data_IF_722755250993
#
_entry.id   IF_722755250993
#
_cell.length_a   1.000
_cell.length_b   1.000
_cell.length_c   1.000
_cell.angle_alpha   90.00
_cell.angle_beta   90.00
_cell.angle_gamma   90.00
#
_symmetry.space_group_name_H-M   'P 1'
#
loop_
_entity.id
_entity.type
_entity.pdbx_description
1 polymer ?
#
# COMPACT_ATOMS: atom_id res chain seq x y z
N UNK A 1 -18.67 -9.35 -37.79
CA UNK A 1 -17.43 -8.27 -37.00
C UNK A 1 -16.61 -9.08 -36.25
N UNK A 2 -15.36 -8.50 -36.52
CA UNK A 2 -13.85 -9.70 -35.78
C UNK A 2 -14.19 -9.12 -33.94
N UNK A 3 -13.64 -10.18 -33.49
CA UNK A 3 -13.89 -10.24 -32.51
C UNK A 3 -12.56 -9.30 -31.80
N UNK A 4 -12.68 -8.34 -30.76
CA UNK A 4 -11.61 -7.84 -30.60
C UNK A 4 -11.17 -8.31 -28.85
N UNK A 5 -9.90 -8.32 -28.95
CA UNK A 5 -9.37 -9.32 -27.60
C UNK A 5 -9.20 -8.00 -26.07
N UNK A 6 -9.44 -9.15 -25.02
CA UNK A 6 -10.39 -8.15 -24.01
C UNK A 6 -8.75 -7.18 -23.28
N UNK A 7 -8.21 -7.57 -23.63
CA UNK A 7 -6.25 -6.29 -23.30
C UNK A 7 -6.70 -5.10 -24.24
N UNK A 8 -7.45 -4.98 -25.07
CA UNK A 8 -7.31 -4.46 -26.29
C UNK A 8 -8.38 -3.11 -26.48
N UNK A 9 -9.54 -3.11 -25.04
CA UNK A 9 -10.40 -2.74 -25.03
C UNK A 9 -10.23 -1.42 -24.30
N UNK A 10 -11.00 0.09 -24.45
CA UNK A 10 -10.73 1.05 -23.84
C UNK A 10 -11.79 1.66 -23.41
N UNK A 11 -12.05 2.62 -23.01
CA UNK A 11 -13.07 3.49 -22.20
C UNK A 11 -13.98 3.80 -23.51
N UNK A 12 -13.25 3.90 -24.69
CA UNK A 12 -14.31 4.45 -25.98
C UNK A 12 -14.83 3.48 -26.61
N UNK A 13 -14.37 2.15 -26.46
CA UNK A 13 -15.21 0.65 -26.96
C UNK A 13 -16.40 0.75 -27.52
N UNK A 14 -17.15 1.11 -28.55
CA UNK A 14 -18.52 0.75 -29.00
C UNK A 14 -18.77 0.02 -30.06
N UNK A 15 -20.03 -1.14 -29.66
CA UNK A 15 -20.71 -1.76 -30.80
C UNK A 15 -19.84 -2.72 -31.26
N UNK A 16 -19.25 -3.36 -29.81
CA UNK A 16 -17.80 -4.23 -30.52
C UNK A 16 -18.16 -5.64 -30.01
N UNK A 17 -17.76 -6.48 -30.68
CA UNK A 17 -18.00 -8.18 -30.31
C UNK A 17 -16.88 -8.67 -29.41
N UNK A 18 -16.74 -9.47 -28.63
CA UNK A 18 -15.78 -10.10 -27.66
C UNK A 18 -15.94 -11.68 -27.59
N UNK A 19 -14.49 -12.70 -27.57
CA UNK A 19 -14.76 -13.80 -26.84
C UNK A 19 -14.03 -14.12 -25.86
N UNK A 20 -14.64 -14.50 -24.64
CA UNK A 20 -13.90 -14.75 -23.65
C UNK A 20 -14.58 -15.90 -22.65
N UNK A 21 -13.79 -16.48 -21.64
CA UNK A 21 -14.61 -17.19 -20.50
C UNK A 21 -15.31 -16.67 -19.41
N UNK A 22 -16.18 -16.77 -18.93
CA UNK A 22 -16.49 -16.11 -17.58
C UNK A 22 -16.08 -17.16 -16.63
N UNK A 23 -15.14 -16.14 -15.61
CA UNK A 23 -14.59 -16.24 -14.51
C UNK A 23 -15.63 -16.26 -13.52
N UNK A 24 -16.36 -15.13 -13.41
CA UNK A 24 -17.14 -15.14 -12.36
C UNK A 24 -18.68 -14.23 -13.11
N UNK A 25 -19.74 -14.78 -12.22
CA UNK A 25 -20.85 -14.06 -12.60
C UNK A 25 -21.59 -14.18 -11.03
N UNK A 26 -22.47 -13.19 -10.46
CA UNK A 26 -22.94 -12.56 -9.58
C UNK A 26 -24.34 -11.82 -10.05
N UNK A 27 -25.27 -11.79 -9.17
CA UNK A 27 -26.04 -10.90 -9.10
C UNK A 27 -26.42 -10.23 -8.14
N UNK A 28 -27.22 -8.91 -8.41
CA UNK A 28 -27.78 -7.81 -7.44
C UNK A 28 -28.69 -7.23 -7.79
N UNK A 29 -29.95 -7.44 -6.90
CA UNK A 29 -31.60 -7.00 -6.87
C UNK A 29 -31.12 -5.22 -6.46
N UNK A 30 -31.81 -4.43 -7.35
CA UNK A 30 -32.21 -2.63 -7.25
C UNK A 30 -33.40 -2.78 -6.63
N UNK A 31 -33.38 -2.14 -5.74
CA UNK A 31 -34.85 -1.82 -5.61
C UNK A 31 -35.19 0.14 -5.62
N UNK A 32 -35.30 0.40 -6.04
CA UNK A 32 -35.93 2.42 -6.35
C UNK A 32 -37.62 2.57 -6.18
N UNK A 33 -37.44 3.56 -6.91
CA UNK A 33 -39.26 4.23 -6.69
C UNK A 33 -39.64 3.87 -8.19
N UNK A 34 -38.88 3.63 -8.51
CA UNK A 34 -39.12 3.01 -10.40
C UNK A 34 -39.48 1.56 -10.43
N UNK A 35 -39.40 1.09 -9.77
CA UNK A 35 -39.31 -0.91 -9.31
C UNK A 35 -37.99 -1.47 -8.64
N UNK A 36 -38.25 -2.84 -8.61
CA UNK A 36 -37.39 -3.73 -8.66
C UNK A 36 -36.34 -4.16 -10.14
N UNK A 37 -35.37 -3.99 -9.86
CA UNK A 37 -34.83 -4.40 -11.30
C UNK A 37 -33.11 -5.43 -11.07
N UNK A 38 -32.95 -6.30 -11.68
CA UNK A 38 -31.80 -6.98 -11.37
C UNK A 38 -30.75 -6.89 -12.86
N UNK A 39 -29.29 -6.93 -11.79
CA UNK A 39 -28.37 -7.03 -12.98
C UNK A 39 -27.63 -8.15 -12.62
N UNK A 40 -26.97 -8.35 -13.46
CA UNK A 40 -25.76 -9.72 -13.07
C UNK A 40 -24.06 -8.60 -13.25
N UNK A 41 -23.12 -9.02 -12.65
CA UNK A 41 -22.04 -8.58 -12.96
C UNK A 41 -20.88 -9.55 -12.81
N UNK A 42 -19.68 -9.46 -13.11
CA UNK A 42 -18.76 -10.26 -12.89
C UNK A 42 -17.29 -10.45 -13.66
N UNK A 43 -16.57 -11.14 -13.74
CA UNK A 43 -15.81 -10.88 -14.73
C UNK A 43 -15.42 -11.93 -15.83
N UNK A 44 -14.83 -11.67 -16.92
CA UNK A 44 -14.87 -12.35 -18.01
C UNK A 44 -13.15 -12.08 -18.67
N UNK A 45 -12.86 -13.39 -19.36
CA UNK A 45 -11.49 -13.12 -19.99
C UNK A 45 -11.07 -13.95 -20.91
N UNK A 46 -9.91 -13.59 -21.36
CA UNK A 46 -9.09 -14.20 -22.86
C UNK A 46 -7.57 -14.61 -22.70
N UNK A 47 -7.40 -15.00 -23.72
CA UNK A 47 -5.42 -15.05 -23.59
C UNK A 47 -4.77 -13.87 -23.57
N UNK A 48 -5.42 -12.65 -23.65
CA UNK A 48 -4.86 -11.52 -23.72
C UNK A 48 -4.75 -10.49 -22.12
N UNK A 49 -6.18 -11.09 -21.26
CA UNK A 49 -6.97 -10.16 -20.05
C UNK A 49 -7.82 -10.67 -19.60
N UNK A 50 -8.54 -9.92 -18.23
CA UNK A 50 -9.74 -10.09 -17.87
C UNK A 50 -10.47 -8.34 -17.81
N UNK A 51 -11.53 -8.45 -17.92
CA UNK A 51 -12.39 -7.17 -17.93
C UNK A 51 -13.60 -7.49 -17.10
N UNK A 52 -13.95 -6.64 -16.21
CA UNK A 52 -15.72 -6.51 -14.87
C UNK A 52 -16.58 -6.61 -16.42
N UNK A 53 -17.51 -7.25 -15.86
CA UNK A 53 -18.62 -7.12 -16.65
C UNK A 53 -20.11 -6.68 -15.93
N UNK A 54 -20.53 -5.42 -16.47
CA UNK A 54 -22.47 -5.17 -16.00
C UNK A 54 -23.18 -6.25 -16.65
N UNK A 55 -24.13 -6.47 -16.33
CA UNK A 55 -24.97 -6.77 -17.70
C UNK A 55 -26.53 -6.68 -17.24
N UNK A 56 -27.22 -5.69 -17.46
CA UNK A 56 -28.82 -5.56 -17.75
C UNK A 56 -29.90 -6.47 -18.07
N UNK A 57 -29.04 -7.12 -19.23
CA UNK A 57 -29.80 -8.12 -19.85
C UNK A 57 -28.45 -9.48 -19.97
N UNK A 58 -29.06 -10.59 -19.42
CA UNK A 58 -28.07 -11.79 -19.50
C UNK A 58 -28.35 -12.89 -19.29
N UNK A 59 -28.53 -13.99 -20.05
CA UNK A 59 -28.92 -15.43 -19.94
C UNK A 59 -28.86 -15.86 -18.55
N UNK A 60 -29.29 -16.03 -17.75
CA UNK A 60 -29.72 -16.75 -16.48
C UNK A 60 -28.71 -18.33 -16.48
N UNK A 61 -28.94 -18.80 -17.47
CA UNK A 61 -27.84 -19.90 -17.74
C UNK A 61 -26.58 -19.96 -17.66
N UNK A 62 -26.23 -18.90 -18.02
CA UNK A 62 -24.52 -18.87 -17.88
C UNK A 62 -23.70 -18.99 -16.93
N UNK A 63 -22.68 -19.82 -16.42
CA UNK A 63 -21.99 -19.58 -15.58
C UNK A 63 -20.34 -19.51 -15.57
N UNK A 64 -19.83 -19.09 -14.17
CA UNK A 64 -18.39 -19.03 -14.29
C UNK A 64 -17.86 -20.50 -14.82
N UNK A 65 -17.05 -20.41 -15.75
CA UNK A 65 -16.45 -21.60 -16.81
C UNK A 65 -17.18 -21.37 -18.14
N UNK A 66 -17.82 -21.20 -18.39
CA UNK A 66 -18.17 -20.68 -20.11
C UNK A 66 -17.93 -19.99 -20.67
N UNK A 67 -17.81 -20.40 -21.84
CA UNK A 67 -17.07 -19.55 -23.00
C UNK A 67 -18.27 -18.76 -23.81
N UNK A 68 -18.11 -17.62 -23.60
CA UNK A 68 -18.98 -16.71 -24.69
C UNK A 68 -18.77 -15.98 -25.50
N UNK A 69 -19.52 -15.73 -26.36
CA UNK A 69 -19.31 -14.73 -27.43
C UNK A 69 -20.25 -13.69 -27.54
N UNK A 70 -20.00 -12.43 -26.76
CA UNK A 70 -20.63 -10.86 -26.63
C UNK A 70 -20.49 -10.44 -27.64
N UNK A 71 -21.84 -9.95 -28.82
CA UNK A 71 -21.45 -8.65 -29.43
C UNK A 71 -22.86 -7.48 -29.45
N UNK A 72 -22.27 -6.20 -30.06
CA UNK A 72 -23.09 -5.46 -29.58
C UNK A 72 -22.65 -4.80 -28.23
N UNK A 73 -21.41 -5.24 -27.48
CA UNK A 73 -21.25 -4.54 -26.34
C UNK A 73 -20.61 -3.38 -26.46
N UNK A 74 -20.48 -2.56 -24.99
CA UNK A 74 -19.84 -1.30 -25.29
C UNK A 74 -18.86 -1.44 -23.80
N UNK A 75 -17.83 -0.63 -23.64
CA UNK A 75 -17.16 -0.50 -22.67
C UNK A 75 -17.58 1.28 -21.90
N UNK A 76 -17.16 1.29 -21.10
CA UNK A 76 -17.26 2.53 -19.94
C UNK A 76 -16.57 2.38 -18.86
N UNK A 77 -15.86 3.61 -18.39
CA UNK A 77 -15.12 3.66 -17.39
C UNK A 77 -16.41 4.39 -16.07
N UNK A 78 -16.04 3.50 -15.16
CA UNK A 78 -16.85 3.58 -13.97
C UNK A 78 -15.71 3.08 -12.77
N UNK A 79 -15.95 4.49 -11.73
CA UNK A 79 -14.77 4.58 -10.89
C UNK A 79 -13.06 4.65 -11.04
N UNK A 80 -12.86 4.79 -11.81
CA UNK A 80 -11.53 4.88 -12.85
C UNK A 80 -11.60 3.16 -13.45
N UNK A 81 -12.95 2.22 -13.28
CA UNK A 81 -12.22 1.16 -14.21
C UNK A 81 -12.94 0.96 -15.44
N UNK A 82 -12.26 0.39 -16.52
CA UNK A 82 -13.18 0.03 -17.60
C UNK A 82 -14.14 -1.08 -17.39
N UNK A 83 -15.19 -1.05 -17.67
CA UNK A 83 -16.06 -2.54 -17.71
C UNK A 83 -16.85 -2.25 -18.66
N UNK A 84 -16.89 -4.02 -18.92
CA UNK A 84 -18.27 -4.16 -20.16
C UNK A 84 -19.65 -3.50 -19.95
N UNK A 85 -20.13 -2.81 -20.58
CA UNK A 85 -21.73 -3.36 -20.56
C UNK A 85 -22.60 -3.69 -21.22
N UNK A 86 -23.21 -4.73 -21.10
CA UNK A 86 -23.91 -5.52 -21.59
C UNK A 86 -25.57 -4.97 -21.15
N UNK A 87 -26.37 -5.00 -22.38
CA UNK A 87 -27.53 -4.55 -22.32
C UNK A 87 -28.88 -4.61 -23.21
N UNK A 88 -29.74 -4.70 -23.39
CA UNK A 88 -30.60 -5.11 -24.43
C UNK A 88 -30.38 -5.62 -26.17
N UNK A 89 -29.62 -4.62 -25.97
CA UNK A 89 -28.92 -4.53 -27.51
C UNK A 89 -27.74 -5.55 -27.97
N UNK A 90 -27.07 -5.91 -26.58
CA UNK A 90 -26.53 -6.68 -26.64
C UNK A 90 -26.59 -8.43 -26.96
N UNK A 91 -25.91 -9.16 -27.77
CA UNK A 91 -26.12 -10.21 -27.91
C UNK A 91 -25.55 -11.16 -27.07
N UNK A 92 -25.45 -12.22 -26.00
CA UNK A 92 -24.63 -13.05 -25.46
C UNK A 92 -24.88 -14.49 -26.05
N UNK A 93 -23.84 -15.05 -26.70
CA UNK A 93 -23.58 -16.59 -27.24
C UNK A 93 -22.90 -17.59 -26.85
N UNK A 94 -23.85 -18.61 -26.05
CA UNK A 94 -22.81 -19.91 -25.48
C UNK A 94 -21.95 -20.48 -26.41
N UNK A 95 -21.17 -21.04 -26.53
CA UNK A 95 -20.24 -21.77 -27.12
C UNK A 95 -19.70 -22.58 -26.38
N UNK A 96 -20.36 -23.84 -26.92
CA UNK A 96 -20.23 -25.22 -25.39
C UNK A 96 -18.76 -25.61 -26.14
N UNK A 97 -18.37 -26.27 -27.40
CA UNK A 97 -17.12 -26.67 -27.75
C UNK A 97 -16.00 -26.14 -27.57
N UNK A 98 -15.89 -24.77 -27.45
CA UNK A 98 -14.75 -23.92 -27.25
C UNK A 98 -14.30 -23.86 -25.50
N UNK A 99 -12.85 -24.20 -25.61
CA UNK A 99 -12.17 -23.70 -24.43
C UNK A 99 -11.49 -22.39 -24.69
N UNK A 100 -11.13 -21.44 -23.66
CA UNK A 100 -10.42 -20.37 -23.36
C UNK A 100 -8.89 -20.52 -22.11
N UNK A 101 -8.18 -20.14 -22.21
CA UNK A 101 -7.17 -19.86 -21.40
C UNK A 101 -6.86 -19.10 -21.40
N UNK A 102 -7.18 -18.50 -19.74
CA UNK A 102 -7.66 -16.86 -19.62
C UNK A 102 -5.87 -16.60 -18.72
N UNK A 103 -5.33 -15.72 -19.50
CA UNK A 103 -4.54 -14.76 -18.94
C UNK A 103 -4.83 -13.77 -17.94
N UNK A 104 -4.59 -13.98 -16.34
CA UNK A 104 -5.42 -12.66 -15.79
C UNK A 104 -4.25 -11.64 -15.91
N UNK A 105 -4.67 -10.40 -16.62
CA UNK A 105 -4.13 -9.46 -16.34
C UNK A 105 -3.90 -8.90 -15.54
N UNK A 106 -3.07 -8.71 -14.55
CA UNK A 106 -2.93 -7.81 -13.24
C UNK A 106 -2.05 -6.51 -13.59
N UNK A 107 -3.01 -5.69 -12.85
CA UNK A 107 -2.36 -4.08 -13.55
C UNK A 107 -1.12 -3.82 -12.35
N UNK A 108 0.19 -3.13 -13.11
CA UNK A 108 1.25 -2.74 -12.40
C UNK A 108 1.50 -2.07 -12.06
N UNK A 109 2.16 -1.91 -10.64
CA UNK A 109 2.13 -1.05 -9.36
C UNK A 109 3.37 -0.77 -8.58
N UNK A 110 4.30 0.16 -8.96
CA UNK A 110 4.65 0.51 -7.91
C UNK A 110 4.56 0.76 -5.97
N UNK A 111 5.04 0.36 -5.15
CA UNK A 111 4.64 0.11 -3.97
C UNK A 111 4.29 1.62 -3.56
N UNK A 112 4.48 2.71 -3.76
CA UNK A 112 4.05 3.78 -3.17
C UNK A 112 2.71 3.93 -3.76
N UNK A 113 2.47 3.21 -5.37
CA UNK A 113 0.79 3.86 -5.63
C UNK A 113 0.00 2.41 -5.43
N UNK A 114 0.22 1.70 -4.61
CA UNK A 114 -0.46 0.42 -3.90
C UNK A 114 -1.98 1.09 -3.22
N UNK A 115 -3.13 0.42 -3.77
CA UNK A 115 -4.23 0.83 -3.11
C UNK A 115 -5.38 -0.08 -2.77
N UNK A 116 -6.38 0.13 -2.42
CA UNK A 116 -7.44 -1.14 -1.84
C UNK A 116 -8.68 -0.91 -3.36
N UNK A 117 -8.25 -0.04 -4.02
CA UNK A 117 -9.24 -0.22 -5.68
C UNK A 117 -8.99 -1.02 -6.13
N UNK A 118 -7.75 -1.90 -6.20
CA UNK A 118 -7.27 -3.03 -7.24
C UNK A 118 -6.48 -3.38 -6.41
N UNK A 119 -7.45 -4.91 -5.57
CA UNK A 119 -7.03 -5.46 -4.80
C UNK A 119 -6.29 -6.80 -5.08
N UNK A 120 -6.26 -6.96 -6.56
CA UNK A 120 -4.76 -7.67 -6.83
C UNK A 120 -4.05 -7.13 -7.63
N UNK A 121 -2.74 -7.07 -7.89
CA UNK A 121 -1.90 -6.08 -8.22
C UNK A 121 -0.50 -7.18 -9.03
N UNK A 122 -0.03 -6.39 -10.16
CA UNK A 122 1.29 -7.06 -10.46
C UNK A 122 2.17 -5.99 -9.86
N UNK A 123 3.17 -6.85 -8.97
CA UNK A 123 4.41 -5.95 -8.37
C UNK A 123 5.67 -6.28 -8.51
N UNK A 124 6.81 -5.62 -8.56
CA UNK A 124 7.96 -5.85 -9.00
C UNK A 124 9.37 -5.38 -7.79
N UNK A 125 9.93 -6.14 -7.47
CA UNK A 125 10.59 -5.09 -6.10
C UNK A 125 11.53 -6.69 -5.85
N UNK A 126 12.36 -6.28 -4.74
CA UNK A 126 13.21 -7.05 -3.52
C UNK A 126 12.76 -7.65 -2.53
N UNK A 127 12.74 -8.87 -2.42
CA UNK A 127 12.67 -9.74 -0.96
C UNK A 127 13.55 -9.44 0.27
N UNK A 128 13.17 -8.66 1.10
CA UNK A 128 14.05 -8.36 1.92
C UNK A 128 14.45 -9.82 3.21
N UNK A 129 14.42 -9.45 4.25
CA UNK A 129 14.26 -11.17 5.37
C UNK A 129 13.51 -11.56 5.22
N UNK A 130 13.09 -12.79 5.53
CA UNK A 130 12.57 -14.06 5.44
C UNK A 130 12.15 -14.77 6.59
N UNK A 131 11.02 -14.57 7.52
CA UNK A 131 10.83 -14.46 8.80
C UNK A 131 10.17 -16.15 8.56
N UNK A 132 10.03 -17.12 8.64
CA UNK A 132 9.15 -18.59 8.57
C UNK A 132 7.98 -18.60 9.71
N UNK A 133 6.88 -18.50 9.77
CA UNK A 133 6.13 -18.94 11.22
C UNK A 133 5.27 -20.60 10.78
N UNK A 134 4.33 -20.64 11.96
CA UNK A 134 3.81 -22.04 11.64
C UNK A 134 2.03 -21.58 11.79
N UNK A 135 1.22 -21.65 10.99
CA UNK A 135 -0.22 -21.27 11.51
C UNK A 135 -1.25 -22.81 10.94
N UNK A 136 -2.24 -23.00 11.52
CA UNK A 136 -3.30 -23.62 12.31
C UNK A 136 -3.98 -23.15 11.09
N UNK A 137 -4.73 -24.18 9.85
CA UNK A 137 -5.64 -23.75 9.31
C UNK A 137 -6.91 -24.67 9.06
N UNK A 138 -7.80 -25.00 9.81
CA UNK A 138 -9.06 -25.99 9.46
C UNK A 138 -8.08 -27.41 10.02
N UNK A 139 -7.27 -27.17 10.80
CA UNK A 139 -6.98 -28.16 11.18
C UNK A 139 -5.55 -28.69 10.80
N UNK A 140 -5.02 -28.38 9.91
CA UNK A 140 -3.57 -28.77 9.04
C UNK A 140 -2.57 -27.23 9.42
N UNK A 141 -1.14 -27.97 10.12
CA UNK A 141 -0.14 -27.16 10.00
C UNK A 141 0.11 -26.56 8.82
N UNK A 142 0.11 -25.19 8.29
CA UNK A 142 0.78 -24.43 6.85
C UNK A 142 2.11 -23.81 6.99
N UNK A 143 3.09 -23.55 6.57
CA UNK A 143 4.15 -22.66 6.81
C UNK A 143 3.42 -21.33 6.10
N UNK A 144 3.91 -20.47 6.62
CA UNK A 144 3.55 -18.80 6.16
C UNK A 144 5.04 -18.23 6.25
N UNK A 145 5.62 -17.20 5.44
CA UNK A 145 6.58 -16.31 5.14
C UNK A 145 6.41 -14.90 5.33
N UNK A 146 6.82 -14.50 6.39
CA UNK A 146 6.66 -12.88 6.23
C UNK A 146 7.83 -12.29 6.10
N UNK A 147 8.16 -11.18 5.12
CA UNK A 147 8.82 -10.24 5.06
C UNK A 147 8.77 -9.12 4.85
N UNK A 148 9.68 -8.07 3.96
CA UNK A 148 9.50 -6.75 3.32
C UNK A 148 9.43 -6.92 2.32
N UNK A 149 8.66 -6.00 1.33
CA UNK A 149 9.17 -6.20 -0.31
C UNK A 149 8.97 -4.82 -0.37
N UNK A 150 9.95 -4.23 -1.42
CA UNK A 150 10.60 -3.02 -1.51
C UNK A 150 10.77 -2.68 -3.17
N UNK A 151 10.87 -1.56 -3.87
CA UNK A 151 11.17 -0.99 -4.73
C UNK A 151 11.88 0.37 -4.61
N UNK A 152 12.02 0.91 -5.62
CA UNK A 152 12.20 2.37 -5.08
C UNK A 152 11.88 3.47 -5.18
N UNK A 153 10.35 2.97 -5.08
CA UNK A 153 9.64 4.09 -4.78
C UNK A 153 8.56 4.10 -2.89
N UNK A 154 8.99 2.65 -2.08
CA UNK A 154 8.73 2.25 -1.18
C UNK A 154 8.92 0.85 -0.77
N UNK A 155 8.08 0.19 0.25
CA UNK A 155 8.19 -0.95 1.20
C UNK A 155 6.88 -1.37 1.52
N UNK A 156 6.51 -2.58 1.46
CA UNK A 156 5.54 -2.86 2.00
C UNK A 156 5.86 -4.43 2.39
N UNK A 157 4.70 -4.51 3.71
CA UNK A 157 4.92 -6.23 4.55
C UNK A 157 4.26 -7.21 3.53
N UNK A 158 4.81 -7.93 3.26
CA UNK A 158 4.22 -9.48 2.33
C UNK A 158 4.84 -10.51 3.01
N UNK A 159 3.31 -11.69 3.15
CA UNK A 159 2.72 -12.75 3.59
C UNK A 159 2.92 -13.55 2.38
N UNK A 160 3.66 -14.25 2.43
CA UNK A 160 3.24 -16.10 1.45
C UNK A 160 2.81 -16.76 2.40
N UNK A 161 1.90 -17.11 1.62
CA UNK A 161 1.12 -18.85 2.42
C UNK A 161 1.35 -19.96 1.72
N UNK A 162 2.52 -20.96 2.02
CA UNK A 162 2.75 -21.90 1.52
C UNK A 162 3.99 -22.00 0.44
N UNK A 163 3.98 -20.57 -0.76
CA UNK A 163 5.11 -20.53 -1.15
C UNK A 163 6.37 -19.88 -0.42
N UNK A 164 7.53 -20.75 -0.87
CA UNK A 164 8.58 -20.29 -0.01
C UNK A 164 9.27 -18.98 -0.69
N UNK A 165 9.53 -18.00 -0.09
CA UNK A 165 10.28 -17.16 -0.52
C UNK A 165 12.23 -17.00 -0.47
N UNK A 166 12.66 -16.26 -1.42
CA UNK A 166 14.26 -16.48 -1.56
C UNK A 166 14.29 -14.66 -0.92
N UNK A 167 15.35 -14.37 0.02
CA UNK A 167 15.72 -13.40 0.48
C UNK A 167 16.76 -12.71 -0.75
N UNK A 168 16.77 -11.64 -0.55
CA UNK A 168 17.81 -10.45 -1.50
C UNK A 168 17.33 -11.32 -2.64
N UNK A 169 16.45 -11.76 -3.39
CA UNK A 169 15.89 -12.00 -4.96
C UNK A 169 15.27 -10.54 -5.57
N UNK A 170 15.51 -10.33 -6.53
CA UNK A 170 14.44 -9.32 -7.05
C UNK A 170 13.62 -10.20 -7.93
N UNK A 171 11.93 -10.21 -7.80
CA UNK A 171 11.12 -10.87 -8.16
C UNK A 171 9.92 -10.09 -8.71
N UNK A 172 9.20 -10.35 -9.59
CA UNK A 172 7.82 -9.60 -10.20
C UNK A 172 7.00 -11.25 -9.63
N UNK A 173 5.54 -10.41 -9.30
CA UNK A 173 4.76 -10.75 -8.69
C UNK A 173 3.47 -10.59 -9.06
N UNK A 174 2.84 -11.70 -10.22
CA UNK A 174 1.40 -11.35 -10.44
C UNK A 174 0.24 -12.21 -9.44
N UNK A 175 -0.57 -11.10 -9.01
CA UNK A 175 -1.68 -11.63 -8.57
C UNK A 175 -1.71 -11.44 -7.05
N UNK A 176 -0.67 -10.71 -6.83
CA UNK A 176 -0.23 -10.13 -5.43
C UNK A 176 -1.91 -9.53 -4.89
N UNK A 177 -2.31 -9.72 -3.46
CA UNK A 177 -3.41 -9.19 -2.97
C UNK A 177 -2.90 -8.32 -2.03
N UNK A 178 -3.53 -7.41 -2.20
CA UNK A 178 -3.13 -5.97 -1.31
C UNK A 178 -4.49 -6.01 -0.33
N UNK A 179 -4.12 -5.53 1.24
CA UNK A 179 -4.94 -5.72 1.49
C UNK A 179 -4.34 -4.42 2.76
N UNK A 180 -5.20 -4.41 3.73
CA UNK A 180 -4.86 -2.74 5.00
C UNK A 180 -5.07 -4.03 6.25
N UNK A 181 -4.39 -3.10 7.16
CA UNK A 181 -4.10 -4.30 8.35
C UNK A 181 -3.41 -3.21 9.50
N UNK A 182 -4.10 -2.53 10.42
CA UNK A 182 -3.44 -1.67 11.27
C UNK A 182 -3.37 -0.64 10.87
N UNK A 183 -3.86 0.01 9.87
CA UNK A 183 -3.58 1.38 9.15
C UNK A 183 -2.51 1.56 7.90
N UNK A 184 -2.20 0.19 7.85
CA UNK A 184 -0.64 -0.11 6.73
C UNK A 184 -1.61 -0.69 5.46
N UNK A 185 -1.12 -0.71 4.57
CA UNK A 185 -1.29 -1.57 2.94
C UNK A 185 0.30 -2.40 3.62
N UNK A 186 -0.72 -4.29 3.10
CA UNK A 186 0.30 -5.49 3.04
C UNK A 186 -0.05 -5.98 2.00
N UNK A 187 0.82 -6.80 1.53
CA UNK A 187 0.50 -7.55 -0.06
C UNK A 187 0.54 -9.53 0.49
N UNK A 188 0.11 -10.24 -0.09
CA UNK A 188 -0.40 -11.39 0.08
C UNK A 188 -0.21 -12.20 -0.95
N UNK A 189 0.58 -13.20 -0.89
CA UNK A 189 0.82 -14.35 -1.83
C UNK A 189 -0.01 -15.69 -1.61
N UNK A 190 -1.01 -15.46 -1.97
CA UNK A 190 -1.71 -17.40 -2.33
C UNK A 190 -1.67 -18.33 -3.37
N UNK A 191 -2.34 -19.13 -3.79
CA UNK A 191 -2.36 -20.12 -4.62
C UNK A 191 -2.23 -19.72 -5.90
N UNK A 192 -2.83 -19.21 -6.34
CA UNK A 192 -3.08 -18.27 -7.86
C UNK A 192 -2.54 -17.29 -8.33
N UNK A 193 -0.84 -16.93 -6.85
CA UNK A 193 -0.23 -15.74 -7.23
C UNK A 193 0.80 -16.04 -7.76
N UNK A 194 1.52 -15.61 -9.10
CA UNK A 194 2.96 -16.25 -9.73
C UNK A 194 4.06 -15.27 -9.29
N UNK A 195 5.04 -15.73 -8.98
CA UNK A 195 6.20 -15.50 -8.88
C UNK A 195 7.65 -15.86 -9.48
N UNK A 196 7.82 -14.99 -10.58
CA UNK A 196 8.90 -15.20 -11.10
C UNK A 196 10.26 -14.20 -10.96
N UNK A 197 11.14 -14.63 -11.14
CA UNK A 197 12.83 -13.84 -10.63
C UNK A 197 12.87 -12.86 -11.82
N UNK A 198 13.29 -11.67 -11.87
CA UNK A 198 13.66 -10.36 -12.08
C UNK A 198 14.77 -10.21 -12.63
N UNK A 199 15.21 -9.79 -13.44
CA UNK A 199 16.59 -8.90 -13.34
C UNK A 199 16.76 -7.84 -13.53
N UNK A 200 15.48 -7.25 -13.54
CA UNK A 200 15.85 -5.67 -12.93
C UNK A 200 16.43 -5.59 -11.90
N UNK A 201 17.13 -4.64 -12.01
CA UNK A 201 18.03 -3.92 -10.89
C UNK A 201 17.19 -2.90 -9.99
N UNK A 202 16.83 -2.72 -8.52
CA UNK A 202 16.04 -2.17 -7.81
C UNK A 202 17.81 -1.44 -7.15
N UNK A 203 17.82 0.12 -8.00
CA UNK A 203 18.48 1.42 -7.70
C UNK A 203 18.25 1.75 -5.62
N UNK A 204 18.57 2.75 -5.51
CA UNK A 204 18.02 3.34 -4.38
C UNK A 204 16.98 3.90 -4.37
N UNK A 205 16.38 4.08 -3.29
CA UNK A 205 15.13 5.29 -3.02
C UNK A 205 15.15 6.58 -3.55
N UNK A 206 14.27 6.35 -4.26
CA UNK A 206 14.00 7.78 -4.82
C UNK A 206 13.13 8.72 -3.55
N UNK A 207 13.36 9.95 -4.07
CA UNK A 207 13.12 10.77 -2.88
C UNK A 207 12.04 11.11 -3.49
N UNK A 208 10.38 11.11 -2.62
CA UNK A 208 9.24 11.34 -3.32
C UNK A 208 9.03 12.85 -2.78
N UNK A 209 7.80 13.38 -3.65
CA UNK A 209 6.96 14.48 -3.25
C UNK A 209 5.93 13.93 -2.31
N UNK A 210 5.40 14.93 -1.41
CA UNK A 210 4.58 14.48 -0.56
C UNK A 210 2.82 14.49 -1.15
N UNK A 211 2.86 15.20 -1.90
CA UNK A 211 1.15 15.27 -2.83
C UNK A 211 1.13 13.61 -3.77
N UNK A 212 2.38 13.20 -3.72
CA UNK A 212 2.26 12.23 -4.44
C UNK A 212 1.79 10.64 -3.80
N UNK A 213 1.91 10.66 -2.78
CA UNK A 213 2.02 10.06 -1.82
C UNK A 213 0.56 9.58 -1.02
N UNK A 214 -0.26 9.21 -1.83
CA UNK A 214 -1.56 8.70 -1.79
C UNK A 214 -1.92 7.37 -0.83
N UNK A 215 -1.25 6.59 -0.18
CA UNK A 215 -1.09 5.03 0.15
C UNK A 215 -0.31 4.55 1.68
N UNK A 216 -0.49 4.27 2.63
CA UNK A 216 -0.07 3.71 3.84
C UNK A 216 0.97 2.75 3.95
N UNK A 217 1.55 3.27 3.03
CA UNK A 217 3.46 2.54 3.09
C UNK A 217 4.42 2.71 3.58
N UNK A 218 5.27 2.20 4.05
CA UNK A 218 6.85 1.91 4.15
C UNK A 218 7.76 2.28 3.16
N UNK A 219 8.85 2.79 4.57
CA UNK A 219 10.19 3.06 3.61
C UNK A 219 10.05 4.19 2.39
N UNK A 220 9.34 5.16 2.55
CA UNK A 220 9.60 6.49 1.58
C UNK A 220 10.54 7.43 2.18
N UNK A 221 11.15 7.87 1.10
CA UNK A 221 11.78 9.08 1.55
C UNK A 221 11.31 10.35 0.85
N UNK A 222 11.29 11.14 2.06
CA UNK A 222 10.63 12.70 1.79
C UNK A 222 11.83 13.63 1.91
N UNK A 223 12.22 14.59 0.90
CA UNK A 223 12.64 15.87 1.61
C UNK A 223 11.91 17.65 2.22
N UNK A 224 11.99 17.73 3.04
CA UNK A 224 10.70 18.57 3.64
C UNK A 224 11.53 19.65 4.63
N UNK A 225 11.08 20.84 4.95
CA UNK A 225 10.84 21.51 5.99
C UNK A 225 9.91 21.17 6.99
N UNK A 226 10.75 20.86 8.43
CA UNK A 226 9.37 21.00 9.50
C UNK A 226 8.68 22.65 9.81
N UNK A 227 7.79 22.86 9.54
CA UNK A 227 7.34 24.23 9.80
C UNK A 227 6.27 24.34 10.67
N UNK A 228 6.12 23.61 11.54
CA UNK A 228 5.71 23.54 12.82
C UNK A 228 6.39 23.16 13.91
N UNK A 229 6.38 22.73 15.15
CA UNK A 229 6.82 22.21 16.14
C UNK A 229 5.60 22.30 17.33
N UNK A 230 5.07 20.80 17.42
CA UNK A 230 3.87 20.81 18.76
C UNK A 230 4.46 20.64 19.96
N UNK A 231 3.56 21.34 20.82
CA UNK A 231 3.44 21.29 22.09
C UNK A 231 3.80 20.21 22.87
N UNK A 232 3.09 18.90 22.66
CA UNK A 232 2.94 17.59 23.09
C UNK A 232 4.19 16.89 22.50
N UNK A 233 5.36 17.27 22.32
CA UNK A 233 6.91 16.75 21.70
C UNK A 233 7.17 16.94 23.14
N UNK A 234 8.84 16.16 22.87
CA UNK A 234 9.21 16.60 24.29
C UNK A 234 9.55 14.72 25.09
N UNK A 235 10.21 14.83 26.26
CA UNK A 235 10.33 13.47 27.30
C UNK A 235 8.66 13.36 28.06
N UNK A 236 8.26 12.57 27.63
CA UNK A 236 7.43 11.55 28.01
C UNK A 236 7.42 10.35 28.90
N UNK A 237 6.97 9.80 29.55
CA UNK A 237 6.81 8.71 30.73
C UNK A 237 5.94 7.57 30.68
N UNK A 238 6.20 6.32 30.36
CA UNK A 238 5.78 5.66 29.69
C UNK A 238 5.46 4.25 31.26
N UNK A 239 4.67 3.26 31.04
CA UNK A 239 4.77 2.11 31.67
C UNK A 239 5.88 0.88 31.50
N UNK A 240 6.58 0.36 31.91
CA UNK A 240 7.64 -0.76 31.95
C UNK A 240 6.97 -1.70 30.96
N UNK A 241 6.14 -2.27 31.61
CA UNK A 241 5.34 -3.09 31.35
C UNK A 241 4.32 -3.04 29.68
N UNK A 242 3.41 -2.32 30.03
CA UNK A 242 2.37 -1.92 28.64
C UNK A 242 2.79 -0.87 28.08
N UNK A 243 3.84 -0.09 28.22
CA UNK A 243 4.20 1.12 27.28
C UNK A 243 3.44 1.96 26.98
N UNK A 244 2.55 1.92 27.59
CA UNK A 244 1.77 3.23 27.33
C UNK A 244 1.81 4.38 28.04
N UNK A 245 1.43 5.48 27.85
CA UNK A 245 2.19 7.20 28.22
C UNK A 245 1.06 6.76 29.58
N UNK A 246 2.07 7.38 30.55
CA UNK A 246 1.68 7.83 31.75
C UNK A 246 2.04 9.36 32.15
N UNK A 247 0.18 10.12 32.43
CA UNK A 247 0.49 11.11 32.65
C UNK A 247 0.62 11.69 34.30
N UNK A 248 0.16 10.65 35.50
CA UNK A 248 0.44 10.77 36.42
C UNK A 248 1.70 9.35 37.00
N UNK A 249 1.48 9.83 38.53
CA UNK A 249 2.87 8.82 39.19
C UNK A 249 2.55 7.00 39.10
N UNK A 250 1.65 6.68 38.40
CA UNK A 250 1.01 5.43 38.27
C UNK A 250 0.50 4.30 36.97
N UNK A 251 0.46 3.40 36.57
CA UNK A 251 -0.23 3.18 35.04
C UNK A 251 -1.77 2.67 35.84
N UNK A 252 -2.49 2.91 35.47
CA UNK A 252 -3.80 2.41 35.88
C UNK A 252 -3.90 1.10 35.75
N UNK A 253 -3.48 0.24 34.89
CA UNK A 253 -3.31 -1.10 33.99
C UNK A 253 -2.27 -2.38 35.20
N UNK A 254 -1.01 -1.29 35.49
CA UNK A 254 -0.15 -1.49 36.43
C UNK A 254 0.93 -0.62 37.10
N UNK A 255 -0.23 -0.64 38.51
CA UNK A 255 0.24 0.55 39.64
C UNK A 255 1.32 0.24 39.85
N UNK A 256 2.50 -1.15 40.06
CA UNK A 256 3.61 -1.26 40.63
C UNK A 256 4.63 -1.57 39.44
N UNK A 257 4.04 -1.32 38.49
CA UNK A 257 5.28 -1.33 37.26
C UNK A 257 6.19 0.05 37.01
N UNK A 258 7.60 -0.12 37.31
CA UNK A 258 8.05 1.05 37.62
C UNK A 258 8.03 1.71 35.99
N UNK A 259 7.91 3.51 36.12
CA UNK A 259 7.46 4.03 34.82
C UNK A 259 9.70 4.17 34.00
N UNK A 260 9.14 4.82 32.72
CA UNK A 260 10.26 4.56 31.80
C UNK A 260 10.30 6.46 31.43
N UNK A 261 11.30 6.81 30.71
CA UNK A 261 11.51 7.78 30.04
C UNK A 261 11.11 7.35 28.36
N UNK A 262 10.60 8.18 27.31
CA UNK A 262 10.56 7.96 26.18
C UNK A 262 10.71 9.35 25.40
N UNK A 263 10.89 9.53 23.96
CA UNK A 263 11.15 10.84 23.97
C UNK A 263 10.47 11.23 22.25
N UNK A 264 9.51 12.03 22.15
CA UNK A 264 8.51 11.92 21.24
C UNK A 264 8.53 13.60 20.50
N UNK A 265 8.16 13.42 19.37
CA UNK A 265 7.97 14.78 18.61
C UNK A 265 7.11 14.49 17.62
N UNK A 266 6.25 15.75 17.58
CA UNK A 266 5.31 15.74 16.81
C UNK A 266 5.24 16.94 16.10
N UNK A 267 5.50 17.26 14.82
CA UNK A 267 5.04 18.68 13.64
C UNK A 267 4.75 18.15 12.41
N UNK A 268 4.37 19.39 11.44
CA UNK A 268 4.54 19.54 10.18
C UNK A 268 5.35 19.49 9.48
N UNK A 269 5.79 18.51 8.13
CA UNK A 269 5.93 19.31 7.21
C UNK A 269 5.96 19.30 5.95
N UNK A 270 5.96 20.34 5.58
CA UNK A 270 6.15 20.91 3.70
C UNK A 270 7.22 20.51 3.17
N UNK A 271 7.22 20.18 1.53
CA UNK A 271 7.51 20.09 0.91
C UNK A 271 8.14 20.99 -0.68
N UNK A 272 7.03 22.25 -0.71
CA UNK A 272 5.82 22.80 -0.89
C UNK A 272 5.44 22.52 -2.30
N UNK A 273 5.01 21.19 -2.21
CA UNK A 273 3.90 20.33 -3.11
C UNK A 273 3.29 20.01 -2.39
N UNK A 274 3.06 19.60 -0.60
CA UNK A 274 1.86 19.11 0.08
C UNK A 274 2.99 19.07 1.20
N UNK A 275 1.89 19.03 2.49
CA UNK A 275 2.13 18.72 3.99
C UNK A 275 2.02 17.36 4.17
N UNK A 276 2.35 17.06 5.29
CA UNK A 276 1.79 15.90 6.40
C UNK A 276 2.58 15.89 7.72
N UNK A 277 1.54 15.70 8.50
CA UNK A 277 1.81 15.67 9.97
C UNK A 277 2.76 14.36 9.63
N UNK A 278 3.94 14.82 11.13
CA UNK A 278 4.43 13.81 10.86
C UNK A 278 5.12 13.60 12.42
N UNK A 279 5.35 12.17 12.96
CA UNK A 279 6.15 12.08 14.25
C UNK A 279 6.96 11.48 14.05
N UNK A 280 8.03 11.36 15.25
CA UNK A 280 9.59 11.34 15.44
C UNK A 280 9.15 9.97 16.39
N UNK A 281 9.98 9.37 16.92
CA UNK A 281 10.61 8.45 18.07
C UNK A 281 12.08 8.91 18.58
N UNK A 282 12.58 7.90 19.46
CA UNK A 282 13.64 7.92 19.96
C UNK A 282 14.74 7.75 19.12
N UNK A 283 14.60 6.79 18.14
CA UNK A 283 15.45 6.33 17.43
C UNK A 283 15.67 7.32 15.78
N UNK A 284 14.81 8.25 15.84
CA UNK A 284 15.28 9.24 14.56
C UNK A 284 15.59 10.95 15.89
N UNK A 285 15.45 11.19 16.92
CA UNK A 285 15.64 11.95 17.82
C UNK A 285 17.00 11.73 18.41
N UNK A 286 17.17 10.76 18.94
CA UNK A 286 18.24 10.73 20.13
C UNK A 286 19.71 11.40 18.86
N UNK A 287 19.89 10.62 17.74
CA UNK A 287 20.59 10.80 16.83
C UNK A 287 21.14 12.84 16.78
N UNK A 288 19.71 13.45 16.42
CA UNK A 288 19.62 14.71 16.30
C UNK A 288 20.14 15.62 17.21
N UNK A 289 19.70 14.75 18.31
CA UNK A 289 19.81 15.86 20.07
C UNK A 289 21.67 15.70 20.54
N UNK A 290 22.16 14.41 19.19
CA UNK A 290 23.70 14.06 20.17
C UNK A 290 23.56 12.81 20.99
N UNK A 291 22.45 12.58 21.62
CA UNK A 291 21.89 11.99 23.07
C UNK A 291 22.17 10.16 22.93
N UNK A 292 22.54 9.76 23.89
CA UNK A 292 22.62 8.05 24.01
C UNK A 292 21.22 7.72 24.67
N UNK A 293 20.78 6.73 24.69
CA UNK A 293 19.64 6.20 25.02
C UNK A 293 20.11 5.60 26.42
N UNK A 294 20.51 5.90 27.09
CA UNK A 294 21.00 5.64 28.41
C UNK A 294 20.74 6.58 29.21
N UNK A 295 20.74 7.61 28.37
CA UNK A 295 20.80 8.58 29.19
C UNK A 295 19.31 9.75 29.20
N UNK A 296 18.35 8.57 28.20
CA UNK A 296 16.44 8.58 29.02
C UNK A 296 16.44 7.70 29.94
N UNK A 297 16.98 8.36 31.06
CA UNK A 297 16.45 7.28 32.32
C UNK A 297 15.79 8.36 33.32
N UNK A 298 15.02 7.81 34.25
CA UNK A 298 14.11 8.48 35.07
C UNK A 298 15.02 8.81 36.46
N UNK A 299 16.47 7.81 36.67
CA UNK A 299 17.32 8.24 37.34
C UNK A 299 18.75 9.13 36.90
N UNK A 300 18.50 9.93 35.73
CA UNK A 300 19.35 10.80 34.97
C UNK A 300 18.93 12.15 35.84
N UNK A 301 19.61 12.49 36.54
CA UNK A 301 19.22 13.95 37.71
C UNK A 301 19.53 15.29 37.04
N UNK A 302 20.74 14.70 35.20
CA UNK A 302 20.69 16.00 34.49
C UNK A 302 19.72 16.36 33.75
N UNK A 303 19.09 15.48 33.27
CA UNK A 303 17.89 15.17 32.42
C UNK A 303 16.60 16.28 32.87
N UNK A 304 16.73 17.23 32.10
CA UNK A 304 15.65 18.32 32.20
C UNK A 304 15.22 18.41 31.09
N UNK A 305 13.38 18.00 30.94
CA UNK A 305 12.68 17.97 30.24
C UNK A 305 12.21 19.44 29.70
N UNK A 306 12.34 20.40 29.94
CA UNK A 306 12.58 21.81 29.76
C UNK A 306 13.35 21.67 28.53
N UNK A 307 14.29 21.64 28.84
CA UNK A 307 16.00 21.74 28.08
C UNK A 307 15.81 20.98 26.71
N UNK A 308 15.31 19.82 27.07
CA UNK A 308 15.11 18.94 26.07
C UNK A 308 14.08 19.16 24.79
N UNK A 309 12.46 19.76 25.27
CA UNK A 309 12.18 20.25 24.94
C UNK A 309 12.75 21.15 23.75
N UNK A 310 13.24 22.19 24.42
CA UNK A 310 13.86 23.26 23.84
C UNK A 310 14.85 22.95 22.91
N UNK A 311 15.39 22.41 22.75
CA UNK A 311 17.18 21.46 22.16
C UNK A 311 16.15 20.97 20.75
N UNK A 312 14.67 19.89 21.04
CA UNK A 312 14.06 19.76 20.08
C UNK A 312 13.37 20.89 19.08
N UNK A 313 12.98 21.92 19.66
CA UNK A 313 12.01 22.68 18.68
C UNK A 313 13.05 23.47 18.10
N UNK A 314 14.41 23.94 18.80
CA UNK A 314 15.32 24.78 17.91
C UNK A 314 16.07 23.36 16.99
N UNK A 315 16.07 22.38 17.42
CA UNK A 315 16.56 21.57 16.04
C UNK A 315 15.74 21.15 15.21
N UNK A 316 14.62 20.85 15.23
CA UNK A 316 13.57 20.71 13.99
C UNK A 316 12.96 22.19 13.53
N UNK A 317 12.33 22.83 14.23
CA UNK A 317 11.55 23.91 13.96
C UNK A 317 11.95 24.70 12.99
N UNK A 318 11.59 24.98 11.76
CA UNK A 318 12.78 25.99 10.26
C UNK A 318 13.26 25.10 9.63
N UNK A 319 14.20 24.02 10.20
CA UNK A 319 15.23 22.96 9.69
C UNK A 319 14.82 22.37 8.60
N UNK A 320 15.63 22.02 7.47
CA UNK A 320 14.93 21.45 6.49
C UNK A 320 15.71 19.77 6.66
N UNK A 321 15.24 18.45 6.38
CA UNK A 321 15.44 17.25 6.69
C UNK A 321 15.25 16.32 5.35
N UNK A 322 16.10 15.22 5.29
CA UNK A 322 15.75 14.43 4.51
C UNK A 322 15.24 12.98 5.68
N UNK A 323 14.46 13.06 4.86
CA UNK A 323 13.56 11.33 6.16
C UNK A 323 13.22 10.76 5.37
N UNK A 324 13.39 9.30 6.22
CA UNK A 324 13.06 8.25 5.95
C UNK A 324 11.87 7.92 6.35
N UNK A 325 10.46 7.18 6.46
CA UNK A 325 9.63 6.84 7.23
C UNK A 325 8.43 5.82 6.72
N UNK A 326 7.78 5.61 7.25
CA UNK A 326 6.60 4.65 6.97
C UNK A 326 4.51 6.11 7.08
N UNK A 327 4.40 5.62 5.93
CA UNK A 327 2.96 6.21 5.88
C UNK A 327 1.82 5.54 6.51
N UNK A 328 0.57 6.05 7.70
CA UNK A 328 -0.20 5.04 8.08
C UNK A 328 -1.36 5.66 7.81
N UNK A 329 -2.59 5.52 7.78
CA UNK A 329 -3.93 5.87 7.75
C UNK A 329 -4.13 6.15 9.18
N UNK A 330 -4.78 7.76 9.44
CA UNK A 330 -4.88 8.21 10.24
C UNK A 330 -6.30 8.68 10.34
N UNK A 331 -7.02 9.41 11.91
CA UNK A 331 -7.88 9.53 11.80
C UNK A 331 -8.25 11.25 10.93
N UNK A 332 -6.93 11.63 10.60
CA UNK A 332 -7.06 13.26 9.55
C UNK A 332 -6.42 13.08 8.20
N UNK A 333 -6.59 11.48 7.98
CA UNK A 333 -5.98 10.88 6.49
C UNK A 333 -4.29 10.91 6.87
N UNK A 334 -3.78 10.75 6.10
CA UNK A 334 -2.21 9.71 6.18
C UNK A 334 -1.25 10.83 7.03
N UNK A 335 -0.56 10.01 7.60
CA UNK A 335 0.32 10.84 9.04
C UNK A 335 1.94 9.35 8.44
N UNK A 336 3.25 10.72 8.83
CA UNK A 336 4.35 10.04 8.33
C UNK A 336 4.58 9.74 10.00
N UNK A 337 5.11 8.41 10.14
CA UNK A 337 6.12 8.26 11.03
C UNK A 337 7.51 7.79 10.71
N UNK A 338 8.58 9.02 10.94
CA UNK A 338 9.61 8.66 10.79
C UNK A 338 10.61 8.24 11.19
N UNK A 339 11.41 7.30 10.86
CA UNK A 339 12.11 6.48 11.34
C UNK A 339 13.41 6.75 11.38
N UNK A 340 14.18 7.68 10.46
CA UNK A 340 15.33 8.42 10.01
C UNK A 340 15.37 9.36 9.29
N UNK A 341 15.82 10.67 10.19
CA UNK A 341 15.91 12.03 10.39
C UNK A 341 17.14 12.29 10.26
N UNK A 342 17.81 13.14 8.87
CA UNK A 342 18.66 13.90 8.58
C UNK A 342 18.77 15.24 8.04
N UNK A 343 19.68 16.38 8.69
CA UNK A 343 19.46 17.80 8.69
C UNK A 343 20.11 17.96 7.39
N UNK A 344 19.76 18.57 6.28
CA UNK A 344 19.89 18.76 5.00
C UNK A 344 21.49 19.10 4.77
N UNK A 345 22.33 18.30 3.86
CA UNK A 345 23.92 18.86 3.99
C UNK A 345 24.20 18.96 2.17
N UNK A 346 25.31 19.45 2.02
CA UNK A 346 25.54 19.31 0.59
C UNK A 346 25.77 18.25 -0.40
N UNK A 347 26.01 16.96 0.66
CA UNK A 347 26.55 15.71 -0.29
C UNK A 347 24.58 14.92 -0.50
N UNK A 348 23.75 15.68 0.46
CA UNK A 348 22.07 15.41 0.04
C UNK A 348 21.96 15.92 -0.46
N UNK A 349 21.81 17.27 -1.00
CA UNK A 349 21.89 18.61 -1.82
C UNK A 349 22.00 18.08 -2.95
N UNK A 350 23.45 17.09 -3.28
CA UNK A 350 23.85 16.78 -4.83
C UNK A 350 23.27 15.74 -4.72
N UNK A 351 22.41 14.79 -4.06
CA UNK A 351 21.92 13.49 -4.28
C UNK A 351 20.44 13.90 -4.84
N UNK A 352 19.63 14.96 -3.81
CA UNK A 352 18.41 15.36 -4.66
C UNK A 352 18.61 16.08 -6.02
N UNK A 353 19.87 16.83 -6.25
CA UNK A 353 19.61 17.29 -7.75
C UNK A 353 19.89 16.64 -8.53
N UNK A 354 20.58 15.31 -8.30
CA UNK A 354 21.21 14.22 -8.88
C UNK A 354 19.91 13.50 -9.78
N UNK A 355 19.03 12.90 -9.04
CA UNK A 355 17.75 12.44 -8.75
C UNK A 355 16.42 13.18 -9.85
N UNK A 356 16.84 14.53 -9.34
CA UNK A 356 15.97 15.20 -10.06
C UNK A 356 16.33 15.09 -11.37
N UNK A 357 17.48 15.75 -11.67
CA UNK A 357 18.07 15.48 -13.41
C UNK A 357 17.89 14.21 -14.00
N UNK A 358 17.59 13.62 -13.51
CA UNK A 358 17.45 11.80 -14.21
C UNK A 358 16.04 11.51 -14.27
N UNK A 359 15.09 12.22 -14.05
CA UNK A 359 13.95 12.54 -13.97
C UNK A 359 13.01 13.64 -15.22
N UNK A 360 14.06 13.99 -15.73
CA UNK A 360 14.14 15.30 -16.62
C UNK A 360 15.04 14.66 -18.26
N UNK A 361 15.60 13.76 -17.88
CA UNK A 361 16.36 12.88 -19.42
C UNK A 361 16.03 11.72 -19.53
#
# INVERSE_FOLDING_TARGET
MANIKIGDITKDSKDISIKGKILSVDKKDIKNERGESVYYYGLIGDDTGTIPFTAWAFPSTIRSGDVVEIKFCSAREYNGKIRLNIDSKTEVILKTDDTIEVKRSYKGYKIRNLNLNDPFVSIEGRIGEVKERKYNKDGEEKLLYSTTFEDDTGQVQMTSFGQKLQEGKVVKIEGARVSEYNSRLRVSIGDRTKIEESNNVIGEKKISNIEDINSPVGGIRIAAFAVSFGEKSGILTRCSECRKRIDDLRCPDHPTAPQMLDIFSYFTLDDGTSFVQATAGKEALLPLLGMKEDELSINNVKLNKKEIYHNLETAIQGHAFLLTGDFRNGQNGLSFRIRIMEPINNAIISEINRQMEAEFA
#
